data_IF_003754849003
#
_entry.id   IF_003754849003
#
_cell.length_a   1.000
_cell.length_b   1.000
_cell.length_c   1.000
_cell.angle_alpha   90.00
_cell.angle_beta   90.00
_cell.angle_gamma   90.00
#
_symmetry.space_group_name_H-M   'P 1'
#
loop_
_entity.id
_entity.type
_entity.pdbx_description
1 polymer ?
#
# COMPACT_ATOMS: atom_id res chain seq x y z
N UNK A 1 -26.03 -55.05 11.41
CA UNK A 1 -23.92 -54.27 11.90
C UNK A 1 -24.37 -53.06 11.63
N UNK A 2 -24.22 -51.92 12.53
CA UNK A 2 -23.95 -50.85 12.31
C UNK A 2 -21.86 -50.78 12.93
N UNK A 3 -21.53 -50.22 11.69
CA UNK A 3 -19.82 -49.75 12.33
C UNK A 3 -19.69 -48.58 13.07
N UNK A 4 -18.77 -48.37 13.39
CA UNK A 4 -18.14 -46.90 14.35
C UNK A 4 -18.36 -46.10 13.52
N UNK A 5 -18.89 -44.68 13.88
CA UNK A 5 -19.27 -43.46 13.20
C UNK A 5 -18.32 -42.68 13.34
N UNK A 6 -17.43 -42.88 13.97
CA UNK A 6 -16.08 -41.82 14.06
C UNK A 6 -14.83 -42.99 14.81
N UNK A 7 -14.05 -42.68 14.07
CA UNK A 7 -12.40 -42.85 14.97
C UNK A 7 -12.31 -42.75 16.08
N UNK A 8 -11.81 -44.11 17.00
CA UNK A 8 -11.55 -43.74 17.74
C UNK A 8 -13.21 -44.21 19.16
N UNK A 9 -13.98 -43.69 18.42
CA UNK A 9 -15.73 -44.47 19.46
C UNK A 9 -15.86 -45.47 19.92
N UNK A 10 -16.79 -46.08 20.07
CA UNK A 10 -16.89 -47.18 20.67
C UNK A 10 -18.63 -47.39 20.60
N UNK A 11 -19.25 -46.73 19.53
CA UNK A 11 -20.89 -47.01 19.28
C UNK A 11 -21.02 -47.94 18.27
N UNK A 12 -20.12 -48.89 17.80
CA UNK A 12 -20.42 -49.64 16.87
C UNK A 12 -21.34 -50.72 17.26
N UNK A 13 -22.49 -51.66 16.48
CA UNK A 13 -23.59 -52.22 16.78
C UNK A 13 -24.01 -53.18 16.17
N UNK A 14 -24.45 -54.45 16.84
CA UNK A 14 -25.35 -55.75 15.96
C UNK A 14 -26.26 -55.95 16.89
N UNK A 15 -26.88 -56.07 15.72
CA UNK A 15 -28.51 -56.82 15.85
C UNK A 15 -28.44 -58.18 15.28
N UNK A 16 -29.15 -59.23 15.99
CA UNK A 16 -29.38 -60.70 15.86
C UNK A 16 -30.66 -60.85 15.12
N UNK A 17 -30.83 -61.21 14.20
CA UNK A 17 -32.03 -61.89 13.64
C UNK A 17 -32.19 -63.48 13.66
N UNK A 18 -32.87 -63.72 14.49
CA UNK A 18 -32.65 -65.46 14.72
C UNK A 18 -33.58 -66.49 13.79
N UNK A 19 -33.10 -66.94 12.79
CA UNK A 19 -34.48 -67.88 12.25
C UNK A 19 -34.12 -69.41 12.63
N UNK A 20 -35.21 -70.22 12.75
CA UNK A 20 -35.10 -71.34 13.80
C UNK A 20 -35.30 -71.52 14.94
N UNK A 21 -34.96 -72.60 15.47
CA UNK A 21 -34.45 -72.91 16.63
C UNK A 21 -36.33 -72.69 17.40
N UNK A 22 -36.06 -73.15 18.67
CA UNK A 22 -37.26 -72.65 19.71
C UNK A 22 -36.63 -71.90 21.02
N UNK A 23 -37.54 -70.53 21.27
CA UNK A 23 -37.36 -69.56 21.94
C UNK A 23 -37.87 -70.30 22.96
N UNK A 24 -37.40 -69.39 24.52
CA UNK A 24 -36.47 -68.20 24.11
C UNK A 24 -35.22 -68.57 23.73
N UNK A 25 -35.05 -67.43 23.03
CA UNK A 25 -32.75 -67.61 22.84
C UNK A 25 -32.22 -66.59 24.06
N UNK A 26 -30.45 -67.11 24.00
CA UNK A 26 -29.77 -66.78 24.81
C UNK A 26 -28.45 -66.34 24.23
N UNK A 27 -28.63 -65.30 24.05
CA UNK A 27 -26.96 -64.78 23.26
C UNK A 27 -26.10 -64.56 24.15
N UNK A 28 -24.66 -64.91 23.88
CA UNK A 28 -23.64 -64.64 25.17
C UNK A 28 -22.99 -63.85 23.76
N UNK A 29 -22.24 -62.84 24.27
CA UNK A 29 -21.28 -62.28 23.58
C UNK A 29 -19.70 -62.46 24.24
N UNK A 30 -19.54 -62.97 24.83
CA UNK A 30 -18.11 -63.39 25.97
C UNK A 30 -17.34 -62.04 26.75
N UNK A 31 -19.24 -61.70 27.06
CA UNK A 31 -18.79 -60.13 28.07
C UNK A 31 -18.96 -58.75 27.56
N UNK A 32 -18.91 -59.10 26.16
CA UNK A 32 -19.19 -57.95 25.17
C UNK A 32 -20.45 -57.27 25.30
N UNK A 33 -20.58 -56.39 25.14
CA UNK A 33 -21.79 -55.90 25.31
C UNK A 33 -22.26 -55.02 23.72
N UNK A 34 -23.33 -56.06 22.54
CA UNK A 34 -23.48 -55.90 21.08
C UNK A 34 -23.91 -54.71 20.80
N UNK A 35 -24.51 -53.58 21.80
CA UNK A 35 -25.34 -52.23 21.43
C UNK A 35 -23.56 -51.12 21.81
N UNK A 36 -22.71 -51.45 22.40
CA UNK A 36 -21.44 -50.23 22.51
C UNK A 36 -20.20 -51.34 21.91
N UNK A 37 -19.73 -51.83 20.92
CA UNK A 37 -18.92 -51.93 20.06
C UNK A 37 -17.32 -51.36 19.95
N UNK A 38 -16.57 -51.16 20.16
CA UNK A 38 -14.95 -50.80 19.65
C UNK A 38 -14.89 -51.12 18.34
N UNK A 39 -13.84 -51.24 17.51
CA UNK A 39 -13.00 -51.56 16.36
C UNK A 39 -12.53 -52.98 16.66
N UNK A 40 -12.92 -54.35 16.24
CA UNK A 40 -12.70 -55.79 16.26
C UNK A 40 -13.43 -56.77 15.86
N UNK A 41 -12.78 -57.80 16.20
CA UNK A 41 -13.43 -59.00 16.00
C UNK A 41 -14.54 -59.60 17.04
N UNK A 42 -15.82 -59.74 17.16
CA UNK A 42 -16.14 -60.01 18.17
C UNK A 42 -16.92 -61.69 17.71
N UNK A 43 -16.77 -62.61 18.67
CA UNK A 43 -17.48 -63.95 18.72
C UNK A 43 -18.93 -64.12 19.45
N UNK A 44 -19.99 -64.64 19.03
CA UNK A 44 -21.19 -64.77 20.01
C UNK A 44 -21.78 -66.62 19.04
N UNK A 45 -22.71 -66.47 20.46
CA UNK A 45 -23.21 -67.66 20.76
C UNK A 45 -24.29 -67.79 20.51
N UNK A 46 -25.28 -68.21 20.16
CA UNK A 46 -26.62 -68.13 20.44
C UNK A 46 -27.30 -69.71 20.72
N UNK A 47 -28.08 -69.84 22.23
CA UNK A 47 -27.97 -71.00 22.03
C UNK A 47 -29.90 -70.97 22.60
N UNK A 48 -30.73 -72.03 21.90
CA UNK A 48 -32.25 -72.15 22.02
C UNK A 48 -32.67 -72.57 23.05
N UNK A 49 -34.19 -72.75 23.82
CA UNK A 49 -34.61 -73.35 24.79
C UNK A 49 -34.04 -74.85 24.94
N UNK A 50 -34.09 -75.72 23.86
CA UNK A 50 -33.77 -76.85 23.50
C UNK A 50 -32.04 -77.34 24.25
N UNK A 51 -31.04 -76.25 24.03
CA UNK A 51 -29.69 -76.37 24.39
C UNK A 51 -28.93 -76.66 23.18
N UNK A 52 -29.61 -76.32 21.85
CA UNK A 52 -28.97 -76.46 20.87
C UNK A 52 -28.05 -75.01 20.20
N UNK A 53 -27.00 -75.02 19.61
CA UNK A 53 -25.86 -73.64 19.80
C UNK A 53 -25.37 -73.43 18.05
N UNK A 54 -25.56 -72.25 18.11
CA UNK A 54 -24.95 -71.43 16.48
C UNK A 54 -23.59 -70.56 17.72
N UNK A 55 -22.48 -70.59 16.29
CA UNK A 55 -21.73 -69.87 16.54
C UNK A 55 -21.00 -68.98 15.83
N UNK A 56 -20.63 -68.20 15.70
CA UNK A 56 -20.47 -67.32 14.73
C UNK A 56 -19.34 -65.80 15.14
N UNK A 57 -19.20 -64.85 14.21
CA UNK A 57 -17.91 -63.97 14.33
C UNK A 57 -18.53 -62.84 13.55
N UNK A 58 -18.71 -61.45 14.07
CA UNK A 58 -19.00 -60.19 13.35
C UNK A 58 -17.69 -59.15 13.41
N UNK A 59 -17.10 -58.16 12.52
CA UNK A 59 -16.36 -57.90 12.21
C UNK A 59 -16.89 -56.34 12.22
N UNK A 60 -16.43 -55.27 13.50
CA UNK A 60 -16.74 -54.18 13.44
C UNK A 60 -15.61 -53.07 12.88
N UNK A 61 -15.66 -52.31 11.91
CA UNK A 61 -15.05 -51.54 11.42
C UNK A 61 -15.70 -49.99 11.92
N UNK A 62 -13.96 -49.50 11.81
CA UNK A 62 -13.95 -47.92 11.97
C UNK A 62 -13.35 -46.86 11.10
N UNK A 63 -13.70 -45.95 10.44
CA UNK A 63 -12.92 -44.96 9.78
C UNK A 63 -11.93 -44.39 9.86
N UNK A 64 -11.11 -44.03 8.76
CA UNK A 64 -9.95 -43.21 8.99
C UNK A 64 -10.16 -42.19 9.84
N UNK A 65 -8.95 -41.34 11.20
CA UNK A 65 -9.38 -40.52 11.54
C UNK A 65 -9.30 -39.15 10.43
N UNK A 66 -10.19 -38.44 11.14
CA UNK A 66 -10.58 -37.10 10.52
C UNK A 66 -9.59 -36.19 10.32
N UNK A 67 -8.67 -35.83 9.72
CA UNK A 67 -7.72 -34.79 9.41
C UNK A 67 -7.85 -34.01 8.13
N UNK A 68 -6.60 -32.58 8.30
CA UNK A 68 -7.21 -31.71 7.45
C UNK A 68 -5.95 -31.11 6.93
N UNK A 69 -5.42 -30.58 6.14
CA UNK A 69 -4.23 -28.80 5.67
C UNK A 69 -5.21 -27.77 5.55
N UNK A 70 -4.02 -26.85 5.74
CA UNK A 70 -5.19 -25.61 5.66
C UNK A 70 -4.25 -24.89 4.64
N UNK A 71 -4.07 -24.22 4.03
CA UNK A 71 -3.34 -23.06 3.44
C UNK A 71 -3.60 -21.41 3.59
N UNK A 72 -3.24 -20.54 3.67
CA UNK A 72 -3.53 -19.31 4.13
C UNK A 72 -3.14 -18.37 2.95
N UNK A 73 -3.47 -17.03 2.27
CA UNK A 73 -3.04 -16.02 1.87
C UNK A 73 -3.34 -14.63 2.84
N UNK A 74 -2.23 -14.00 3.26
CA UNK A 74 -2.81 -12.89 4.05
C UNK A 74 -3.30 -11.96 2.68
N UNK A 75 -3.86 -10.74 3.86
CA UNK A 75 -4.37 -9.60 2.68
C UNK A 75 -3.43 -8.08 2.27
N UNK A 76 -3.95 -8.22 0.93
CA UNK A 76 -2.61 -7.37 -0.04
C UNK A 76 -2.34 -6.64 0.49
N UNK A 77 -3.34 -5.49 1.04
CA UNK A 77 -3.30 -4.05 1.61
C UNK A 77 -3.99 -3.54 3.05
N UNK A 78 -3.26 -2.64 3.31
CA UNK A 78 -3.83 -2.06 4.62
C UNK A 78 -5.63 -1.86 4.42
N UNK A 79 -6.91 -2.60 5.03
CA UNK A 79 -7.73 -2.26 5.21
C UNK A 79 -8.61 -2.93 4.22
N UNK A 80 -8.30 -3.61 2.81
CA UNK A 80 -8.32 -4.57 2.32
C UNK A 80 -9.16 -6.23 3.37
N UNK A 81 -10.07 -7.24 2.42
CA UNK A 81 -10.67 -7.89 2.73
C UNK A 81 -10.61 -9.15 1.75
N UNK A 82 -9.19 -9.51 1.25
CA UNK A 82 -8.89 -10.15 0.24
C UNK A 82 -7.94 -11.13 0.43
N UNK A 83 -8.13 -11.42 2.16
CA UNK A 83 -7.11 -12.56 2.78
C UNK A 83 -8.30 -13.69 2.43
N UNK A 84 -7.33 -15.22 2.23
CA UNK A 84 -7.88 -16.14 1.78
C UNK A 84 -7.84 -17.55 1.94
N UNK A 85 -8.36 -18.49 2.49
CA UNK A 85 -7.85 -19.73 3.10
C UNK A 85 -8.49 -21.30 2.38
N UNK A 86 -7.87 -22.10 2.43
CA UNK A 86 -8.34 -23.16 1.65
C UNK A 86 -7.63 -24.54 2.63
N UNK A 87 -9.06 -25.16 2.85
CA UNK A 87 -8.75 -26.81 3.76
C UNK A 87 -9.20 -27.71 2.60
N UNK A 88 -7.85 -28.48 2.97
CA UNK A 88 -7.84 -29.78 1.82
C UNK A 88 -7.99 -31.22 3.32
N UNK A 89 -9.51 -31.90 3.33
CA UNK A 89 -9.54 -32.48 4.31
C UNK A 89 -9.76 -34.02 3.61
N UNK A 90 -9.09 -35.04 4.69
CA UNK A 90 -8.96 -36.29 4.25
C UNK A 90 -8.93 -37.30 5.65
N UNK A 91 -9.30 -38.57 5.63
CA UNK A 91 -9.90 -39.17 6.42
C UNK A 91 -11.50 -39.32 7.21
N UNK A 92 -11.73 -39.31 7.93
CA UNK A 92 -13.27 -40.01 8.08
C UNK A 92 -14.45 -40.28 6.44
N UNK A 93 -15.64 -40.02 6.73
CA UNK A 93 -16.54 -40.41 5.60
C UNK A 93 -16.96 -38.93 4.52
N UNK A 94 -16.60 -39.40 3.60
CA UNK A 94 -17.02 -38.16 2.78
C UNK A 94 -18.96 -38.42 2.20
N UNK A 95 -19.24 -37.03 1.85
CA UNK A 95 -19.02 -35.90 1.50
C UNK A 95 -18.66 -35.09 2.73
N UNK A 96 -17.54 -34.04 2.32
CA UNK A 96 -17.18 -32.73 3.63
C UNK A 96 -17.90 -31.75 3.72
N UNK A 97 -18.22 -31.26 5.37
CA UNK A 97 -18.71 -29.57 5.20
C UNK A 97 -17.68 -28.60 5.71
N UNK A 98 -17.90 -27.40 5.38
CA UNK A 98 -16.43 -27.05 6.08
C UNK A 98 -17.49 -25.41 6.74
N UNK A 99 -18.02 -25.40 7.92
CA UNK A 99 -17.99 -23.95 8.35
C UNK A 99 -17.22 -22.75 9.04
N UNK A 100 -17.67 -21.51 8.70
CA UNK A 100 -16.68 -20.53 8.45
C UNK A 100 -17.56 -19.21 9.43
N UNK A 101 -18.55 -19.78 9.82
CA UNK A 101 -19.69 -18.95 10.57
C UNK A 101 -19.98 -17.82 9.79
N UNK A 102 -19.55 -16.72 9.92
CA UNK A 102 -19.95 -15.77 9.19
C UNK A 102 -18.82 -15.28 8.02
N UNK A 103 -17.75 -15.52 8.06
CA UNK A 103 -16.65 -15.58 7.60
C UNK A 103 -16.93 -16.40 6.14
N UNK A 104 -16.27 -15.54 4.91
CA UNK A 104 -16.20 -16.12 3.44
C UNK A 104 -14.66 -16.27 3.46
N UNK A 105 -14.50 -17.64 3.32
CA UNK A 105 -12.82 -18.38 3.55
C UNK A 105 -12.15 -17.73 1.78
N UNK A 106 -12.59 -17.10 0.86
CA UNK A 106 -11.86 -16.57 0.16
C UNK A 106 -12.16 -14.63 -0.16
N UNK A 107 -12.69 -14.51 1.25
CA UNK A 107 -12.74 -13.00 1.61
C UNK A 107 -12.46 -12.15 3.19
N UNK A 108 -11.46 -12.90 3.03
CA UNK A 108 -11.03 -13.08 4.88
C UNK A 108 -10.38 -11.71 4.99
N UNK A 109 -11.05 -10.86 6.21
CA UNK A 109 -10.39 -9.39 6.82
C UNK A 109 -9.45 -9.45 7.89
N UNK A 110 -8.46 -9.13 8.30
CA UNK A 110 -8.10 -9.03 9.26
C UNK A 110 -8.37 -9.63 10.30
N UNK A 111 -7.73 -10.34 10.92
CA UNK A 111 -7.77 -11.25 12.50
C UNK A 111 -7.89 -13.12 12.20
N UNK A 112 -8.39 -12.92 13.52
CA UNK A 112 -8.41 -14.42 13.85
C UNK A 112 -10.33 -14.79 13.07
N UNK A 113 -9.90 -15.89 12.52
CA UNK A 113 -11.28 -16.97 11.68
C UNK A 113 -11.18 -18.38 12.41
N UNK A 114 -12.19 -18.54 12.67
CA UNK A 114 -12.74 -19.79 13.29
C UNK A 114 -13.43 -20.93 12.30
N UNK A 115 -13.30 -21.96 12.25
CA UNK A 115 -13.45 -23.11 11.08
C UNK A 115 -13.47 -24.55 12.10
N UNK A 116 -15.31 -24.88 11.38
CA UNK A 116 -15.41 -26.47 11.61
C UNK A 116 -15.92 -27.06 10.30
N UNK A 117 -14.61 -28.41 10.35
CA UNK A 117 -15.04 -29.29 9.13
C UNK A 117 -15.84 -30.37 9.94
N UNK A 118 -16.81 -31.00 9.40
CA UNK A 118 -17.61 -32.20 9.61
C UNK A 118 -17.58 -33.25 8.24
N UNK A 119 -17.39 -34.24 8.77
CA UNK A 119 -17.94 -35.83 7.96
C UNK A 119 -19.03 -36.00 7.50
N UNK A 120 -19.75 -36.79 6.42
CA UNK A 120 -21.35 -37.23 6.81
C UNK A 120 -21.74 -37.58 8.04
N UNK A 121 -21.04 -38.51 8.91
CA UNK A 121 -21.63 -39.64 10.14
C UNK A 121 -21.63 -38.13 11.34
N UNK A 122 -20.82 -36.90 11.10
CA UNK A 122 -21.18 -35.84 11.90
C UNK A 122 -19.44 -35.65 12.79
N UNK A 123 -18.17 -36.53 12.62
CA UNK A 123 -16.90 -36.53 13.03
C UNK A 123 -16.92 -34.94 12.84
N UNK A 124 -16.09 -33.70 13.57
CA UNK A 124 -15.82 -32.53 13.69
C UNK A 124 -14.59 -32.47 14.27
N UNK A 125 -13.97 -31.58 13.45
CA UNK A 125 -12.91 -30.44 14.05
C UNK A 125 -12.56 -29.25 13.79
N UNK A 126 -12.52 -28.61 15.04
CA UNK A 126 -12.52 -27.37 14.91
C UNK A 126 -11.57 -26.54 15.21
N UNK A 127 -10.84 -25.43 14.46
CA UNK A 127 -9.50 -25.06 14.43
C UNK A 127 -10.16 -23.36 13.95
N UNK A 128 -8.96 -22.44 13.86
CA UNK A 128 -8.79 -20.86 13.25
C UNK A 128 -7.38 -20.80 12.64
N UNK A 129 -7.76 -19.83 11.83
CA UNK A 129 -6.76 -19.34 11.08
C UNK A 129 -6.61 -17.69 11.21
N UNK A 130 -5.07 -16.84 11.28
CA UNK A 130 -5.07 -15.55 11.63
C UNK A 130 -4.32 -15.25 10.38
N UNK A 131 -4.98 -14.03 9.57
CA UNK A 131 -5.27 -13.29 8.17
C UNK A 131 -4.49 -12.31 9.16
N UNK A 132 -3.41 -11.68 8.58
CA UNK A 132 -2.70 -10.40 8.95
C UNK A 132 -2.55 -9.22 7.85
N UNK A 133 -2.55 -7.74 7.75
CA UNK A 133 -2.04 -7.18 6.59
C UNK A 133 -1.02 -6.53 6.83
N UNK A 134 -1.29 -5.79 5.94
CA UNK A 134 0.60 -4.91 5.89
C UNK A 134 0.01 -3.32 7.14
N UNK A 135 0.70 -2.25 7.11
CA UNK A 135 0.96 -1.59 7.62
C UNK A 135 0.15 -0.71 6.47
N UNK A 136 -0.40 0.41 6.84
CA UNK A 136 -0.79 1.79 5.87
C UNK A 136 0.43 2.15 5.37
N UNK A 137 -0.24 2.18 3.97
CA UNK A 137 0.92 2.88 2.92
C UNK A 137 0.45 4.95 3.35
N UNK A 138 1.52 5.09 3.97
CA UNK A 138 1.87 6.44 4.44
C UNK A 138 2.65 7.01 3.14
N UNK A 139 2.83 8.38 3.15
CA UNK A 139 3.43 9.45 2.05
C UNK A 139 3.56 10.61 2.60
N UNK A 140 4.62 11.19 3.22
CA UNK A 140 5.08 12.82 3.34
C UNK A 140 5.77 12.99 2.54
N UNK A 141 5.67 14.51 2.16
CA UNK A 141 6.27 15.20 1.13
C UNK A 141 6.86 16.38 1.69
N UNK A 142 8.19 17.21 1.03
CA UNK A 142 8.63 18.32 1.26
C UNK A 142 8.85 18.83 -0.22
N UNK A 143 8.74 19.77 -0.40
CA UNK A 143 8.47 20.25 -1.24
C UNK A 143 9.89 22.08 -1.26
N UNK A 144 10.21 22.13 -2.53
CA UNK A 144 10.82 23.68 -2.36
C UNK A 144 9.84 24.72 -3.64
N UNK A 145 9.83 25.54 -3.63
CA UNK A 145 9.70 26.42 -4.38
C UNK A 145 10.44 27.11 -5.89
N UNK A 146 10.58 27.36 -7.10
CA UNK A 146 10.63 27.89 -7.62
C UNK A 146 11.77 28.88 -7.45
N UNK A 147 13.08 29.31 -7.49
CA UNK A 147 13.54 30.50 -7.01
C UNK A 147 13.73 31.90 -7.54
N UNK A 148 13.17 31.81 -9.06
CA UNK A 148 13.35 32.82 -10.02
C UNK A 148 11.78 32.58 -10.63
N UNK A 149 11.43 33.46 -11.20
CA UNK A 149 10.47 33.75 -12.07
C UNK A 149 10.52 32.74 -13.46
N UNK A 150 9.88 31.88 -13.81
CA UNK A 150 10.12 30.70 -15.23
C UNK A 150 11.14 30.07 -15.32
N UNK A 151 11.65 29.72 -13.54
CA UNK A 151 12.65 28.68 -13.38
C UNK A 151 11.80 27.54 -13.56
N UNK A 152 13.07 26.37 -13.23
CA UNK A 152 12.43 24.85 -13.16
C UNK A 152 13.20 24.03 -11.86
N UNK A 153 13.81 25.25 -10.99
CA UNK A 153 14.70 24.47 -9.83
C UNK A 153 13.70 23.95 -8.45
N UNK A 154 12.60 24.13 -8.59
CA UNK A 154 11.53 23.49 -7.65
C UNK A 154 11.79 22.12 -7.26
N UNK A 155 11.51 21.63 -6.16
CA UNK A 155 11.83 20.19 -5.74
C UNK A 155 9.91 19.72 -4.86
N UNK A 156 10.28 18.28 -5.43
CA UNK A 156 9.48 17.59 -4.46
C UNK A 156 9.80 16.52 -4.07
N UNK A 157 10.03 15.82 -2.55
CA UNK A 157 10.87 14.64 -2.41
C UNK A 157 9.68 14.26 -1.35
N UNK A 158 9.85 12.97 -1.36
CA UNK A 158 8.81 12.13 -0.40
C UNK A 158 9.59 11.01 -0.01
N UNK A 159 9.00 10.94 1.31
CA UNK A 159 9.28 9.97 2.54
C UNK A 159 7.90 8.93 2.38
N UNK A 160 8.22 7.98 2.68
CA UNK A 160 7.61 6.54 2.00
C UNK A 160 7.53 5.68 3.19
N UNK A 161 6.63 5.17 4.14
CA UNK A 161 6.85 4.15 5.17
C UNK A 161 5.14 3.25 5.17
N UNK A 162 5.10 1.76 5.90
CA UNK A 162 4.24 1.28 5.49
C UNK A 162 3.99 0.42 4.54
N UNK A 163 3.14 -0.04 3.92
CA UNK A 163 3.34 -0.72 3.10
C UNK A 163 4.19 -1.97 2.40
N UNK A 164 4.13 -2.41 2.08
CA UNK A 164 5.10 -4.18 1.58
C UNK A 164 6.07 -2.98 0.55
N UNK A 165 7.20 -2.87 1.16
CA UNK A 165 8.62 -2.26 0.29
C UNK A 165 9.41 -3.48 -0.85
N UNK A 166 9.23 -3.01 -2.18
CA UNK A 166 9.72 -2.11 -2.59
C UNK A 166 8.89 -0.68 -2.62
N UNK A 167 9.33 0.91 -2.89
CA UNK A 167 8.38 1.24 -3.42
C UNK A 167 8.10 2.34 -5.06
N UNK A 168 7.45 2.42 -5.28
CA UNK A 168 7.81 3.01 -7.16
C UNK A 168 6.93 4.61 -7.27
N UNK A 169 7.68 5.41 -7.60
CA UNK A 169 6.86 6.42 -7.14
C UNK A 169 7.07 7.17 -8.99
N UNK A 170 5.68 7.46 -9.23
CA UNK A 170 5.27 7.95 -10.92
C UNK A 170 5.02 9.44 -10.60
N UNK A 171 5.78 10.32 -11.31
CA UNK A 171 5.08 11.75 -11.12
C UNK A 171 4.64 11.85 -12.83
N UNK A 172 3.90 11.06 -13.19
CA UNK A 172 3.75 11.37 -15.05
C UNK A 172 4.48 12.20 -15.75
N UNK A 173 5.69 11.46 -15.77
CA UNK A 173 6.85 11.87 -16.52
C UNK A 173 7.66 13.39 -16.28
N UNK A 174 7.32 13.57 -15.53
CA UNK A 174 8.01 14.92 -14.95
C UNK A 174 9.35 14.28 -13.91
N UNK A 175 10.28 15.52 -13.67
CA UNK A 175 11.07 15.51 -12.74
C UNK A 175 10.94 16.01 -11.58
N UNK A 176 10.81 15.72 -10.65
CA UNK A 176 10.41 15.93 -8.91
C UNK A 176 11.76 16.84 -8.54
N UNK A 177 13.11 16.94 -9.11
CA UNK A 177 14.20 17.48 -8.81
C UNK A 177 14.16 18.78 -9.40
N UNK A 178 13.40 19.27 -10.56
CA UNK A 178 13.43 20.14 -11.42
C UNK A 178 12.17 20.42 -12.52
N UNK A 179 11.34 20.98 -11.07
CA UNK A 179 9.50 21.34 -11.20
C UNK A 179 9.83 22.77 -11.44
N UNK A 180 8.76 23.01 -12.51
CA UNK A 180 8.49 24.76 -12.99
C UNK A 180 7.60 25.08 -11.82
N UNK A 181 6.83 26.61 -11.66
CA UNK A 181 5.84 26.34 -10.96
C UNK A 181 4.64 26.25 -11.63
N UNK A 182 3.61 25.36 -10.67
CA UNK A 182 2.90 24.67 -11.56
C UNK A 182 1.61 23.48 -10.54
N UNK A 183 0.77 22.91 -10.61
CA UNK A 183 0.75 21.71 -10.10
C UNK A 183 0.82 19.98 -10.67
N UNK A 184 0.92 19.44 -9.79
CA UNK A 184 1.61 18.24 -9.93
C UNK A 184 0.76 17.49 -9.37
N UNK A 185 0.66 15.81 -9.87
CA UNK A 185 0.00 14.59 -9.09
C UNK A 185 1.26 13.28 -9.59
N UNK A 186 1.43 12.70 -8.07
CA UNK A 186 2.26 11.43 -8.12
C UNK A 186 1.72 10.20 -7.44
N UNK A 187 2.31 9.27 -7.82
CA UNK A 187 1.31 7.85 -7.17
C UNK A 187 2.58 7.18 -6.69
N UNK A 188 2.40 6.85 -5.47
CA UNK A 188 3.45 5.69 -4.91
C UNK A 188 2.80 4.64 -4.95
N UNK A 189 3.29 3.63 -5.35
CA UNK A 189 3.05 2.37 -5.47
C UNK A 189 3.61 1.04 -4.23
N UNK A 190 3.69 0.26 -3.43
CA UNK A 190 4.50 -0.84 -3.51
C UNK A 190 4.37 -2.22 -3.98
N UNK A 191 5.24 -3.17 -3.52
CA UNK A 191 5.34 -4.12 -4.07
C UNK A 191 4.27 -4.82 -4.63
N UNK A 192 2.88 -5.09 -3.48
CA UNK A 192 1.69 -5.50 -3.43
C UNK A 192 1.04 -4.60 -4.64
N UNK A 193 0.67 -3.81 -4.75
CA UNK A 193 0.43 -2.90 -5.56
C UNK A 193 -0.60 -2.24 -4.97
N UNK A 194 -0.77 -1.77 -3.57
CA UNK A 194 -1.41 -1.32 -2.86
C UNK A 194 -0.46 0.80 -3.02
N UNK A 195 -1.28 1.65 -2.89
CA UNK A 195 -1.00 3.05 -3.44
C UNK A 195 -1.27 3.95 -2.96
N UNK A 196 -0.92 5.13 -3.23
CA UNK A 196 -1.15 6.65 -2.39
C UNK A 196 -1.25 7.43 -3.53
N UNK A 197 -1.96 8.29 -4.15
CA UNK A 197 -2.14 9.35 -4.75
C UNK A 197 -2.32 10.66 -4.04
N UNK A 198 -1.68 11.77 -4.73
CA UNK A 198 -2.12 13.23 -4.05
C UNK A 198 -1.11 13.82 -5.42
N UNK A 199 -1.33 15.42 -4.56
CA UNK A 199 -0.79 16.83 -5.44
C UNK A 199 -0.36 17.73 -4.51
N UNK A 200 0.77 18.39 -5.42
CA UNK A 200 1.69 19.63 -4.77
C UNK A 200 0.94 21.00 -6.16
N UNK A 201 1.54 21.61 -5.25
CA UNK A 201 1.74 23.18 -6.36
C UNK A 201 2.93 23.66 -5.66
N UNK A 202 3.64 24.02 -6.95
CA UNK A 202 5.08 24.47 -6.59
C UNK A 202 4.59 26.02 -7.36
N UNK A 203 5.26 26.58 -6.37
CA UNK A 203 5.14 28.63 -6.75
C UNK A 203 6.13 29.12 -6.67
N UNK A 204 6.39 30.08 -7.97
CA UNK A 204 7.51 30.89 -7.84
C UNK A 204 6.90 32.46 -7.81
N UNK A 205 8.29 33.22 -7.35
CA UNK A 205 7.46 34.96 -7.79
C UNK A 205 6.49 35.39 -8.40
N UNK A 206 5.59 36.11 -8.42
CA UNK A 206 4.23 36.55 -9.24
C UNK A 206 5.12 37.37 -10.56
N UNK A 207 6.08 37.94 -10.57
CA UNK A 207 6.72 39.34 -11.41
C UNK A 207 8.39 38.29 -12.22
N UNK A 208 8.93 38.43 -13.12
CA UNK A 208 10.00 38.36 -13.72
C UNK A 208 11.02 39.78 -12.98
N UNK A 209 11.61 39.46 -12.53
CA UNK A 209 12.60 40.88 -12.10
C UNK A 209 12.92 41.49 -13.85
N UNK A 210 12.37 42.77 -13.92
CA UNK A 210 12.76 43.52 -14.88
C UNK A 210 13.81 45.33 -13.92
N UNK A 211 14.22 45.74 -15.41
CA UNK A 211 15.03 46.65 -14.69
C UNK A 211 14.90 48.01 -16.18
N UNK A 212 14.23 49.09 -16.03
CA UNK A 212 13.93 50.54 -16.61
C UNK A 212 14.89 51.43 -16.20
N UNK A 213 15.64 51.87 -17.49
CA UNK A 213 16.81 52.88 -17.29
C UNK A 213 16.00 54.19 -17.67
N UNK A 214 16.32 55.58 -17.08
CA UNK A 214 15.90 56.80 -17.74
C UNK A 214 17.01 57.53 -17.36
N UNK A 215 17.83 57.73 -18.81
CA UNK A 215 19.30 58.78 -18.74
C UNK A 215 18.42 60.27 -18.38
N UNK A 216 19.18 60.78 -17.91
CA UNK A 216 19.28 62.60 -17.96
C UNK A 216 20.78 63.26 -18.62
N UNK A 217 20.34 63.50 -19.90
CA UNK A 217 21.92 63.83 -20.65
C UNK A 217 22.78 65.26 -20.13
N UNK A 218 23.85 64.82 -20.45
CA UNK A 218 24.63 66.36 -19.89
C UNK A 218 24.39 67.56 -20.66
N UNK A 219 24.13 68.48 -19.74
CA UNK A 219 23.65 69.91 -20.51
C UNK A 219 24.43 70.62 -21.08
N UNK A 220 25.98 70.14 -21.41
CA UNK A 220 26.97 70.75 -22.35
C UNK A 220 28.07 69.63 -22.46
N UNK A 221 28.86 69.73 -23.60
CA UNK A 221 29.95 69.14 -23.66
C UNK A 221 31.14 69.11 -22.42
N UNK A 222 31.75 67.60 -22.62
CA UNK A 222 32.56 67.92 -21.00
C UNK A 222 32.01 68.24 -19.63
N UNK A 223 31.14 68.19 -19.36
CA UNK A 223 30.35 68.09 -17.95
C UNK A 223 30.34 67.14 -17.37
N UNK A 224 30.18 66.87 -16.29
CA UNK A 224 30.39 65.46 -15.60
C UNK A 224 28.28 65.48 -14.84
N UNK A 225 27.37 65.56 -15.71
CA UNK A 225 26.54 65.99 -14.76
C UNK A 225 24.99 65.23 -15.06
N UNK A 226 25.50 64.03 -15.92
CA UNK A 226 24.86 63.07 -16.54
C UNK A 226 24.07 61.95 -15.42
N UNK A 227 23.19 61.90 -15.30
CA UNK A 227 22.76 60.51 -14.39
C UNK A 227 21.76 59.74 -15.10
N UNK A 228 21.43 58.85 -14.37
CA UNK A 228 20.48 58.00 -14.76
C UNK A 228 19.65 56.68 -13.34
N UNK A 229 18.43 57.21 -13.46
CA UNK A 229 17.05 56.93 -12.86
C UNK A 229 16.88 55.38 -13.03
N UNK A 230 17.18 54.51 -11.95
CA UNK A 230 16.71 53.05 -11.99
C UNK A 230 15.46 52.70 -11.46
N UNK A 231 14.60 51.84 -12.33
CA UNK A 231 13.04 51.79 -11.29
C UNK A 231 12.92 50.49 -12.00
N UNK A 232 13.03 49.47 -10.55
CA UNK A 232 12.62 48.05 -10.39
C UNK A 232 11.21 47.14 -10.26
N UNK A 233 10.72 46.53 -11.37
CA UNK A 233 10.15 45.67 -10.73
C UNK A 233 10.03 43.91 -10.84
N UNK A 234 8.89 43.75 -9.64
CA UNK A 234 9.78 42.01 -9.34
C UNK A 234 10.55 41.63 -8.76
N UNK A 235 11.13 40.21 -8.62
CA UNK A 235 12.20 39.66 -7.65
C UNK A 235 11.60 39.64 -6.51
N UNK A 236 12.65 39.39 -5.60
CA UNK A 236 12.00 39.44 -4.46
C UNK A 236 13.19 40.67 -3.48
N UNK A 237 12.80 41.80 -3.06
CA UNK A 237 13.84 43.05 -2.42
C UNK A 237 14.40 42.21 -0.85
N UNK A 238 15.80 42.75 -0.58
CA UNK A 238 16.47 43.66 -1.11
C UNK A 238 17.20 43.42 -2.54
N UNK A 239 17.81 44.38 -3.69
CA UNK A 239 18.12 44.52 -5.07
C UNK A 239 19.47 45.24 -4.43
N UNK A 240 20.76 44.10 -5.22
CA UNK A 240 22.33 44.91 -5.46
C UNK A 240 22.39 44.73 -6.73
N UNK A 241 23.38 46.05 -7.00
CA UNK A 241 23.58 46.81 -8.07
C UNK A 241 25.04 46.60 -8.38
N UNK A 242 25.44 46.34 -9.57
CA UNK A 242 26.53 46.51 -10.30
C UNK A 242 26.44 47.15 -12.19
N UNK A 243 27.00 48.31 -11.87
CA UNK A 243 27.37 49.10 -12.67
C UNK A 243 28.48 48.39 -13.43
N UNK A 244 28.47 48.90 -14.61
CA UNK A 244 29.97 48.46 -16.00
C UNK A 244 30.72 49.68 -15.15
N UNK A 245 30.67 50.70 -14.37
CA UNK A 245 31.66 52.14 -13.89
C UNK A 245 31.99 51.56 -12.71
N UNK A 246 31.01 50.68 -11.97
CA UNK A 246 31.97 50.01 -10.52
C UNK A 246 30.95 50.67 -9.84
N UNK A 247 29.93 51.66 -9.84
CA UNK A 247 28.92 51.78 -8.75
C UNK A 247 28.00 50.83 -8.55
N UNK A 248 27.32 50.64 -7.43
CA UNK A 248 26.46 49.67 -6.66
C UNK A 248 25.24 50.15 -5.41
N UNK A 249 24.84 51.93 -6.54
CA UNK A 249 23.70 52.46 -6.00
C UNK A 249 22.95 51.87 -7.15
N UNK A 250 21.23 52.04 -6.62
CA UNK A 250 20.34 51.79 -7.88
C UNK A 250 20.35 52.54 -8.84
N UNK A 251 20.52 54.10 -8.34
CA UNK A 251 20.66 55.63 -9.32
C UNK A 251 21.97 56.18 -9.28
N UNK A 252 22.42 56.02 -10.25
CA UNK A 252 24.18 56.76 -10.57
C UNK A 252 23.82 58.20 -11.30
N UNK A 253 24.51 58.78 -11.07
CA UNK A 253 25.09 60.64 -11.42
C UNK A 253 26.41 60.78 -11.34
N UNK A 254 26.95 61.90 -12.42
CA UNK A 254 27.85 62.78 -12.50
C UNK A 254 28.87 61.63 -13.14
N UNK A 255 27.86 61.75 -14.84
CA UNK A 255 28.37 60.46 -15.30
C UNK A 255 28.62 61.38 -16.51
N UNK A 256 29.62 60.84 -17.93
CA UNK A 256 30.18 61.79 -19.04
C UNK A 256 29.08 61.14 -19.93
N UNK A 257 28.85 61.43 -21.47
CA UNK A 257 28.46 60.83 -22.27
C UNK A 257 29.25 59.19 -22.76
N UNK A 258 27.93 58.61 -22.59
CA UNK A 258 28.55 57.15 -23.15
C UNK A 258 27.62 55.93 -22.36
N UNK A 259 27.83 54.70 -22.64
CA UNK A 259 26.58 53.71 -22.14
C UNK A 259 26.81 52.45 -20.86
N UNK A 260 26.08 52.92 -20.19
CA UNK A 260 25.85 52.53 -18.96
C UNK A 260 24.89 51.17 -19.26
N UNK A 261 25.53 50.18 -18.33
CA UNK A 261 25.35 49.03 -17.76
C UNK A 261 24.86 48.41 -16.51
N UNK A 262 24.08 48.12 -16.09
CA UNK A 262 24.01 47.08 -15.02
C UNK A 262 23.13 46.27 -14.44
N UNK A 263 23.72 45.03 -13.92
CA UNK A 263 23.07 43.86 -13.38
C UNK A 263 22.31 44.30 -12.08
N UNK A 264 21.09 43.91 -11.78
CA UNK A 264 21.13 43.75 -11.04
C UNK A 264 20.38 42.66 -10.10
N UNK A 265 20.58 42.33 -8.92
CA UNK A 265 20.07 41.13 -8.39
C UNK A 265 19.46 40.91 -7.71
N UNK A 266 18.49 39.99 -6.90
CA UNK A 266 17.70 40.08 -6.16
C UNK A 266 17.96 39.06 -4.89
N UNK A 267 17.45 38.96 -3.82
CA UNK A 267 18.36 38.54 -2.40
C UNK A 267 17.92 36.47 -2.98
N UNK A 268 17.22 36.70 -3.97
CA UNK A 268 17.64 35.21 -4.08
C UNK A 268 18.23 34.41 -4.97
N UNK A 269 18.54 35.53 -6.03
CA UNK A 269 19.89 35.48 -6.57
C UNK A 269 19.77 35.48 -8.08
N UNK A 270 18.34 36.22 -8.28
CA UNK A 270 17.70 36.00 -9.92
C UNK A 270 17.93 37.62 -9.97
N UNK A 271 18.39 37.59 -11.30
CA UNK A 271 19.21 38.58 -11.96
C UNK A 271 18.61 39.42 -13.21
N UNK A 272 18.99 40.48 -13.52
CA UNK A 272 18.18 41.17 -14.91
C UNK A 272 19.85 41.98 -15.14
N UNK A 273 19.74 42.38 -16.38
CA UNK A 273 20.63 43.51 -17.16
C UNK A 273 19.99 44.19 -17.88
N UNK A 274 20.57 45.52 -17.63
CA UNK A 274 20.02 46.63 -18.29
C UNK A 274 21.14 47.54 -18.70
N UNK A 275 20.36 48.49 -20.18
CA UNK A 275 21.58 48.87 -20.58
C UNK A 275 20.94 50.52 -21.40
N UNK A 276 21.74 51.44 -21.04
CA UNK A 276 21.29 52.79 -21.55
C UNK A 276 22.36 53.62 -22.26
N UNK A 277 21.73 54.45 -23.14
CA UNK A 277 23.20 55.39 -23.44
C UNK A 277 23.18 56.97 -22.88
N UNK A 278 23.72 57.38 -22.28
CA UNK A 278 23.57 59.22 -21.70
C UNK A 278 24.59 59.41 -22.72
N UNK A 279 23.29 60.74 -23.35
CA UNK A 279 24.05 61.47 -24.45
C UNK A 279 24.43 62.53 -24.22
N UNK A 280 25.35 63.66 -25.06
CA UNK A 280 25.79 64.99 -25.07
C UNK A 280 25.34 66.04 -26.20
N UNK A 281 24.77 67.67 -25.65
CA UNK A 281 24.74 68.39 -26.97
C UNK A 281 25.89 67.93 -27.90
N UNK A 282 25.28 67.63 -29.18
CA UNK A 282 25.99 67.86 -30.52
C UNK A 282 27.61 69.50 -30.50
N UNK A 283 28.31 68.74 -30.13
CA UNK A 283 29.57 70.07 -30.41
C UNK A 283 29.47 70.56 -32.07
N UNK A 284 28.71 71.04 -32.72
CA UNK A 284 28.14 72.01 -33.76
C UNK A 284 28.92 73.04 -33.41
N UNK A 285 30.09 73.49 -33.27
CA UNK A 285 30.82 74.76 -33.60
C UNK A 285 31.51 74.74 -35.40
N UNK A 286 30.32 75.30 -36.27
CA UNK A 286 31.07 75.62 -37.56
C UNK A 286 31.30 76.54 -37.76
N UNK A 287 33.04 76.72 -38.06
CA UNK A 287 33.53 78.09 -38.49
C UNK A 287 33.04 78.85 -40.01
#
# INVERSE_FOLDING_TARGET
ISNISCYGLTDGSVTLNILGGTPPFVEDWNGFNPSSLAQGTYSFTITDDNGCQFSDSVIIIEPDSLTYSLTSNNISCFGLSDGNATINISGGVAPYSQDWGSSDPLALSFGMHYYTISDTNGCSLSDSVFISEPTELIVSIITTNVTCYGGNNGTAILSISGGTPAYTENWNGFDNLALSAGNYYYTVSDTNGCSVSDSITITQSQDSLTSTLIPTNLSSCQVYDGSIDQSIIGGTPPYTYLWNNGDTTEDISGLMAGTYSVTTTDTNGCFTTASIFVDQPSDSLSL
#
